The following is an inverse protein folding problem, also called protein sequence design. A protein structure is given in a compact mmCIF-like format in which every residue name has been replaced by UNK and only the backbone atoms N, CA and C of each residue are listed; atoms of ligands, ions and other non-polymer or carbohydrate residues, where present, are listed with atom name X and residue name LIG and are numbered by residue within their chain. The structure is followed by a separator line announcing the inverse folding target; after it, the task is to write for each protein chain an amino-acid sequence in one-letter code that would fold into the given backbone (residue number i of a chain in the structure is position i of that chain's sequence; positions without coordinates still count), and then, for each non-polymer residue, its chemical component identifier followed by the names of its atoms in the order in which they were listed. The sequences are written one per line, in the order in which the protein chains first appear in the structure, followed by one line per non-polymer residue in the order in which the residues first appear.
data_IF_962612053204
#
_entry.id   IF_962612053204
#
_cell.length_a   1.000
_cell.length_b   1.000
_cell.length_c   1.000
_cell.angle_alpha   90.00
_cell.angle_beta   90.00
_cell.angle_gamma   90.00
#
_symmetry.space_group_name_H-M   'P 1'
#
loop_
_entity.id
_entity.type
_entity.pdbx_description
1 polymer ?
#
# COMPACT_ATOMS: atom_id res chain seq x y z
N UNK A 1 -45.06 -72.54 24.97
CA UNK A 1 -44.28 -72.17 25.79
C UNK A 1 -43.35 -71.62 24.67
N UNK A 2 -42.77 -69.98 24.77
CA UNK A 2 -43.68 -69.05 25.33
C UNK A 2 -43.66 -67.86 24.43
N UNK A 3 -44.32 -66.76 24.17
CA UNK A 3 -44.55 -65.51 23.51
C UNK A 3 -43.42 -65.22 23.99
N UNK A 4 -43.00 -63.66 23.08
CA UNK A 4 -41.99 -62.85 23.63
C UNK A 4 -41.60 -62.16 22.29
N UNK A 5 -42.50 -60.82 21.51
CA UNK A 5 -42.16 -60.08 20.76
C UNK A 5 -41.75 -58.75 21.71
N UNK A 6 -40.39 -57.83 21.10
CA UNK A 6 -40.04 -56.27 20.89
C UNK A 6 -39.06 -56.71 20.12
N UNK A 7 -38.83 -55.22 19.05
CA UNK A 7 -39.70 -54.62 19.11
C UNK A 7 -38.50 -54.26 17.30
N UNK A 8 -39.26 -52.99 16.68
CA UNK A 8 -38.53 -52.54 15.56
C UNK A 8 -37.51 -51.88 15.68
N UNK A 9 -36.09 -52.65 15.69
CA UNK A 9 -34.81 -51.39 15.68
C UNK A 9 -34.83 -50.63 14.40
N UNK A 10 -35.12 -49.68 14.77
CA UNK A 10 -35.10 -48.52 14.23
C UNK A 10 -33.59 -47.77 14.23
N UNK A 11 -32.74 -47.73 12.94
CA UNK A 11 -31.74 -47.24 12.69
C UNK A 11 -31.49 -45.70 13.18
N UNK A 12 -30.68 -45.87 14.62
CA UNK A 12 -30.43 -44.80 15.14
C UNK A 12 -29.30 -44.25 14.23
N UNK A 13 -29.65 -43.49 13.04
CA UNK A 13 -29.00 -42.06 12.55
C UNK A 13 -28.41 -41.63 13.63
N UNK A 14 -27.22 -40.72 13.50
CA UNK A 14 -26.52 -39.75 14.09
C UNK A 14 -27.19 -38.81 13.72
N UNK A 15 -27.52 -38.00 15.50
CA UNK A 15 -28.08 -36.54 15.55
C UNK A 15 -27.52 -35.63 14.38
N UNK A 16 -28.77 -34.78 13.65
CA UNK A 16 -28.08 -33.62 13.01
C UNK A 16 -27.12 -32.66 14.41
N UNK A 17 -25.77 -32.64 14.18
CA UNK A 17 -25.02 -31.73 14.59
C UNK A 17 -25.66 -30.39 13.94
N UNK A 18 -26.25 -29.48 15.05
CA UNK A 18 -26.52 -27.58 13.94
C UNK A 18 -25.17 -27.65 13.72
N UNK A 19 -24.76 -27.52 12.61
CA UNK A 19 -23.47 -26.67 12.72
C UNK A 19 -24.41 -24.95 12.50
N UNK A 20 -23.71 -24.57 13.81
CA UNK A 20 -23.94 -22.95 13.12
C UNK A 20 -22.71 -22.84 12.07
N UNK A 21 -23.48 -21.74 11.14
CA UNK A 21 -23.27 -21.27 9.58
C UNK A 21 -22.49 -20.51 10.03
N UNK A 22 -21.20 -21.55 10.24
CA UNK A 22 -19.79 -20.50 10.26
C UNK A 22 -19.51 -20.06 8.47
N UNK A 23 -19.57 -18.91 8.68
CA UNK A 23 -18.85 -18.11 7.46
C UNK A 23 -19.06 -19.19 6.08
N UNK A 24 -19.48 -18.84 5.42
CA UNK A 24 -19.52 -19.45 3.78
C UNK A 24 -18.19 -18.93 3.06
N UNK A 25 -17.12 -18.44 3.54
CA UNK A 25 -16.38 -17.53 3.21
C UNK A 25 -15.39 -19.37 2.39
N UNK A 26 -15.28 -20.11 3.29
CA UNK A 26 -13.95 -20.95 3.18
C UNK A 26 -14.41 -21.83 1.80
N UNK A 27 -16.11 -21.72 1.66
CA UNK A 27 -16.55 -22.69 0.13
C UNK A 27 -16.27 -22.35 -1.30
N UNK A 28 -16.41 -20.60 -0.90
CA UNK A 28 -16.70 -19.45 -2.04
C UNK A 28 -15.13 -19.44 -2.63
N UNK A 29 -13.76 -19.18 -1.79
CA UNK A 29 -12.41 -18.96 -2.00
C UNK A 29 -11.79 -20.06 -2.76
N UNK A 30 -12.24 -20.99 -2.27
CA UNK A 30 -11.44 -22.51 -2.81
C UNK A 30 -12.23 -23.08 -3.81
N UNK A 31 -12.81 -22.20 -4.54
CA UNK A 31 -13.42 -22.66 -6.02
C UNK A 31 -12.45 -23.41 -7.41
N UNK A 32 -10.83 -23.15 -6.58
CA UNK A 32 -9.94 -23.69 -7.36
C UNK A 32 -9.81 -25.38 -6.16
N UNK A 33 -10.24 -26.66 -7.29
CA UNK A 33 -10.25 -27.75 -6.40
C UNK A 33 -8.55 -27.63 -6.68
N UNK A 34 -8.48 -28.57 -5.25
CA UNK A 34 -7.19 -28.79 -4.63
C UNK A 34 -6.45 -29.89 -5.80
N UNK A 35 -5.12 -29.18 -6.67
CA UNK A 35 -4.76 -30.02 -7.38
C UNK A 35 -4.22 -31.07 -6.76
N UNK A 36 -4.32 -32.37 -7.74
CA UNK A 36 -3.68 -33.45 -7.27
C UNK A 36 -2.18 -33.54 -7.60
N UNK A 37 -1.32 -33.50 -5.94
CA UNK A 37 -0.25 -33.49 -6.33
C UNK A 37 0.92 -34.36 -7.49
N UNK A 38 1.16 -33.61 -8.26
CA UNK A 38 2.18 -34.00 -9.24
C UNK A 38 3.65 -34.11 -8.18
N UNK A 39 3.87 -36.04 -8.48
CA UNK A 39 4.91 -36.26 -8.57
C UNK A 39 6.36 -35.47 -9.07
N UNK A 40 7.51 -34.94 -8.55
CA UNK A 40 8.51 -34.15 -8.76
C UNK A 40 9.66 -35.37 -9.28
N UNK A 41 9.63 -36.11 -10.19
CA UNK A 41 10.86 -36.24 -10.69
C UNK A 41 12.23 -36.62 -9.99
N UNK A 42 12.20 -37.53 -9.18
CA UNK A 42 13.65 -37.67 -7.88
C UNK A 42 13.78 -37.49 -6.76
N UNK A 43 11.89 -36.91 -6.62
CA UNK A 43 12.12 -36.46 -5.68
C UNK A 43 10.67 -37.24 -4.75
N UNK A 44 11.00 -38.16 -3.73
CA UNK A 44 10.63 -38.68 -2.87
C UNK A 44 9.72 -38.46 -1.75
N UNK A 45 8.34 -38.64 -1.66
CA UNK A 45 7.49 -38.72 -1.05
C UNK A 45 7.76 -38.01 0.88
N UNK A 46 9.19 -38.83 1.05
CA UNK A 46 9.56 -38.80 2.39
C UNK A 46 10.97 -37.19 2.46
N UNK A 47 11.71 -37.49 1.58
CA UNK A 47 12.50 -35.78 1.80
C UNK A 47 11.30 -34.63 1.40
N UNK A 48 10.09 -34.95 0.72
CA UNK A 48 9.08 -33.49 0.95
C UNK A 48 8.67 -33.58 1.97
N UNK A 49 8.39 -34.50 2.96
CA UNK A 49 8.41 -34.19 4.39
C UNK A 49 8.76 -33.55 5.19
N UNK A 50 10.15 -34.66 5.07
CA UNK A 50 11.28 -33.42 5.97
C UNK A 50 12.20 -32.11 5.47
N UNK A 51 11.57 -31.92 3.62
CA UNK A 51 11.95 -30.41 3.48
C UNK A 51 10.96 -29.86 4.31
N UNK A 52 9.59 -29.96 4.12
CA UNK A 52 8.39 -29.16 4.92
C UNK A 52 9.01 -29.41 6.82
N UNK A 53 9.63 -30.31 7.40
CA UNK A 53 9.29 -30.28 8.63
C UNK A 53 10.86 -29.06 8.65
N UNK A 54 11.87 -29.08 7.94
CA UNK A 54 12.73 -28.17 7.94
C UNK A 54 12.37 -26.70 7.90
N UNK A 55 11.55 -26.39 6.75
CA UNK A 55 10.83 -25.17 6.35
C UNK A 55 9.70 -24.47 7.54
N UNK A 56 9.12 -25.51 8.24
CA UNK A 56 8.43 -25.21 9.54
C UNK A 56 9.27 -24.87 10.31
N UNK A 57 10.66 -25.92 10.55
CA UNK A 57 11.22 -25.40 11.94
C UNK A 57 12.30 -24.09 11.69
N UNK A 58 12.35 -23.73 10.20
CA UNK A 58 13.40 -22.31 9.94
C UNK A 58 12.12 -21.15 10.16
N UNK A 59 11.09 -21.29 9.97
CA UNK A 59 9.97 -20.24 10.02
C UNK A 59 9.60 -20.13 11.43
N UNK A 60 9.69 -20.95 12.36
CA UNK A 60 9.38 -21.05 14.08
C UNK A 60 10.56 -19.79 14.70
N UNK A 61 11.78 -20.91 14.48
CA UNK A 61 12.97 -19.77 14.35
C UNK A 61 12.44 -18.54 14.12
N UNK A 62 12.39 -18.22 13.13
CA UNK A 62 12.12 -16.52 12.40
C UNK A 62 11.72 -15.98 13.13
N UNK A 63 10.04 -16.32 13.49
CA UNK A 63 9.20 -16.19 14.01
C UNK A 63 9.47 -15.99 16.03
N UNK A 64 10.16 -16.71 16.53
CA UNK A 64 10.82 -16.85 18.21
C UNK A 64 11.67 -15.07 17.51
N UNK A 65 12.55 -15.40 16.99
CA UNK A 65 13.69 -14.47 16.64
C UNK A 65 13.21 -13.02 16.36
N UNK A 66 11.75 -13.06 15.48
CA UNK A 66 11.20 -11.59 15.38
C UNK A 66 10.50 -11.62 16.37
N UNK A 67 9.58 -12.35 17.44
CA UNK A 67 9.25 -12.01 19.02
C UNK A 67 10.52 -11.68 19.92
N UNK A 68 11.55 -12.02 19.86
CA UNK A 68 12.23 -11.58 20.51
C UNK A 68 13.08 -10.08 20.34
N UNK A 69 13.31 -10.14 19.45
CA UNK A 69 13.97 -8.70 18.49
C UNK A 69 13.01 -7.07 18.50
N UNK A 70 11.45 -7.34 19.22
CA UNK A 70 10.86 -6.43 19.24
C UNK A 70 9.87 -5.77 18.20
N UNK A 71 9.46 -7.26 17.07
CA UNK A 71 8.39 -6.72 16.40
C UNK A 71 8.53 -6.03 15.31
N UNK A 72 9.76 -5.80 14.59
CA UNK A 72 10.14 -5.51 13.58
C UNK A 72 10.52 -6.73 12.46
N UNK A 73 9.45 -6.61 11.89
CA UNK A 73 9.79 -7.95 10.78
C UNK A 73 10.90 -7.80 9.81
N UNK A 74 12.07 -8.70 9.50
CA UNK A 74 13.37 -8.19 8.85
C UNK A 74 12.63 -8.30 7.16
N UNK A 75 12.95 -7.27 6.99
CA UNK A 75 12.42 -6.83 5.28
C UNK A 75 12.91 -8.58 4.52
N UNK A 76 12.37 -8.79 3.75
CA UNK A 76 12.61 -10.02 3.17
C UNK A 76 13.81 -9.53 2.26
N UNK A 77 14.63 -9.77 2.31
CA UNK A 77 16.33 -9.52 2.13
C UNK A 77 16.06 -10.86 0.79
N UNK A 78 14.88 -10.06 -0.52
CA UNK A 78 15.50 -11.50 -1.48
C UNK A 78 16.60 -11.02 -2.48
N UNK A 79 17.42 -11.60 -2.21
CA UNK A 79 19.17 -11.56 -2.61
C UNK A 79 19.55 -12.77 -1.80
N UNK A 80 20.81 -13.53 -2.22
CA UNK A 80 21.47 -14.18 -1.50
C UNK A 80 22.34 -13.65 -0.69
N UNK A 81 22.64 -13.96 0.61
CA UNK A 81 23.48 -13.25 1.43
C UNK A 81 25.05 -14.03 0.43
N UNK A 82 25.36 -12.72 -0.51
CA UNK A 82 26.85 -12.46 -0.76
C UNK A 82 27.47 -12.00 0.33
N UNK A 83 28.51 -12.94 1.01
CA UNK A 83 28.81 -12.59 2.41
C UNK A 83 30.21 -11.71 1.79
N UNK A 84 30.39 -11.23 0.47
CA UNK A 84 31.09 -10.06 0.10
C UNK A 84 30.53 -9.20 0.92
N UNK A 85 31.24 -8.32 2.05
CA UNK A 85 30.37 -7.16 2.49
C UNK A 85 31.99 -5.92 1.94
N UNK A 86 31.53 -5.04 0.66
CA UNK A 86 32.31 -4.38 0.48
C UNK A 86 33.25 -3.61 1.61
N UNK A 87 34.67 -3.20 1.81
CA UNK A 87 35.31 -2.78 2.74
C UNK A 87 34.81 -1.51 2.33
N UNK A 88 34.47 -0.71 4.05
CA UNK A 88 34.05 1.20 3.62
C UNK A 88 32.93 0.69 3.94
N UNK A 89 31.68 0.09 3.22
CA UNK A 89 30.68 0.32 3.05
C UNK A 89 30.13 0.40 4.74
N UNK A 90 30.23 0.14 5.26
CA UNK A 90 29.93 -0.08 7.37
C UNK A 90 30.43 1.60 7.86
N UNK A 91 31.35 1.62 7.56
CA UNK A 91 31.94 2.79 7.59
C UNK A 91 31.53 3.89 7.43
N UNK A 92 31.02 4.12 5.63
CA UNK A 92 30.06 5.05 5.38
C UNK A 92 29.38 4.99 5.77
N UNK A 93 28.18 3.55 6.08
CA UNK A 93 26.63 3.83 6.71
C UNK A 93 26.74 4.36 8.50
N UNK A 94 27.87 4.45 8.93
CA UNK A 94 27.98 4.68 10.32
C UNK A 94 28.32 6.27 9.96
N UNK A 95 29.12 6.94 9.47
CA UNK A 95 29.45 8.19 9.11
C UNK A 95 27.75 9.07 8.41
N UNK A 96 27.56 8.20 7.66
CA UNK A 96 25.80 8.60 7.19
C UNK A 96 25.27 9.09 8.30
N UNK A 97 25.06 7.89 9.14
CA UNK A 97 24.20 7.91 10.48
C UNK A 97 24.96 8.77 11.41
N UNK A 98 25.62 8.79 11.41
CA UNK A 98 26.36 10.28 12.14
C UNK A 98 25.84 11.93 11.90
N UNK A 99 25.65 12.20 10.55
CA UNK A 99 25.67 12.86 9.82
C UNK A 99 23.88 13.12 9.33
N UNK A 100 23.15 12.00 9.21
CA UNK A 100 21.93 12.25 10.22
C UNK A 100 21.77 13.32 11.33
N UNK A 101 21.66 14.25 11.29
CA UNK A 101 22.04 15.03 12.11
C UNK A 101 20.64 15.42 12.63
N UNK A 102 19.91 14.66 14.21
CA UNK A 102 18.73 14.69 14.60
C UNK A 102 17.95 15.78 13.98
N UNK A 103 16.44 15.63 13.96
CA UNK A 103 15.63 16.68 13.48
C UNK A 103 15.69 18.24 13.97
N UNK A 104 16.10 17.60 15.68
CA UNK A 104 16.32 18.90 16.84
C UNK A 104 18.02 19.98 17.01
N UNK A 105 18.91 19.06 15.94
CA UNK A 105 19.93 19.58 15.79
C UNK A 105 19.93 20.08 14.32
N UNK A 106 19.43 20.15 13.24
CA UNK A 106 18.57 20.89 12.48
C UNK A 106 17.94 22.32 12.52
N UNK A 107 16.86 21.68 13.53
CA UNK A 107 16.07 22.86 14.01
C UNK A 107 17.27 23.94 14.59
N UNK A 108 18.03 23.39 15.19
CA UNK A 108 18.81 24.59 16.10
C UNK A 108 19.78 25.31 15.66
N UNK A 109 20.17 24.75 13.71
CA UNK A 109 21.15 25.33 13.25
C UNK A 109 20.14 26.34 11.99
N UNK A 110 19.50 25.78 11.64
CA UNK A 110 18.17 26.65 11.49
C UNK A 110 18.13 28.40 11.83
N UNK A 111 17.57 27.86 13.24
CA UNK A 111 17.50 29.24 14.15
C UNK A 111 18.67 30.12 14.21
N UNK A 112 20.02 29.24 14.52
CA UNK A 112 21.07 29.97 13.98
C UNK A 112 21.84 30.45 13.16
N UNK A 113 21.40 30.06 12.15
CA UNK A 113 21.09 31.16 10.79
C UNK A 113 20.28 32.02 10.68
N UNK A 114 18.99 31.75 11.28
CA UNK A 114 17.75 32.77 11.46
C UNK A 114 18.28 34.24 11.75
N UNK A 115 19.20 33.65 12.66
CA UNK A 115 19.58 34.70 13.78
C UNK A 115 21.06 35.80 13.13
N UNK A 116 22.02 34.54 12.28
CA UNK A 116 22.84 35.40 11.65
C UNK A 116 21.91 36.35 10.36
N UNK A 117 20.97 36.23 9.86
CA UNK A 117 20.61 36.62 8.74
C UNK A 117 19.56 38.10 9.41
N UNK A 118 19.27 37.86 10.65
CA UNK A 118 18.35 38.73 11.31
C UNK A 118 19.28 40.08 11.66
N UNK A 119 20.46 39.48 12.40
CA UNK A 119 21.52 40.45 12.33
C UNK A 119 22.45 41.24 11.10
N UNK A 120 22.39 40.61 9.99
CA UNK A 120 22.93 41.21 8.71
C UNK A 120 22.14 42.15 8.63
N UNK A 121 20.52 41.71 7.92
CA UNK A 121 19.71 42.79 7.82
C UNK A 121 19.55 44.08 8.71
N UNK A 122 19.45 44.10 9.82
CA UNK A 122 19.76 44.76 11.44
C UNK A 122 20.73 45.60 10.82
N UNK A 123 22.27 45.45 10.53
CA UNK A 123 23.23 45.98 10.16
C UNK A 123 22.83 46.54 8.94
N UNK A 124 22.52 46.26 7.65
CA UNK A 124 22.05 46.61 6.26
C UNK A 124 21.36 47.85 6.49
N UNK A 125 20.09 47.88 7.23
CA UNK A 125 18.80 48.76 7.44
C UNK A 125 19.78 49.49 7.98
N UNK A 126 20.75 49.71 8.97
CA UNK A 126 21.81 50.84 9.91
C UNK A 126 22.66 51.21 8.96
N UNK A 127 23.09 50.86 7.98
CA UNK A 127 23.95 51.76 7.22
C UNK A 127 25.39 51.17 7.57
N UNK A 128 25.66 50.01 8.15
CA UNK A 128 27.08 49.58 8.40
C UNK A 128 27.39 48.53 7.85
N UNK A 129 26.94 48.07 7.21
CA UNK A 129 27.31 46.89 6.25
C UNK A 129 27.00 47.88 4.19
N UNK A 130 28.02 47.97 3.22
CA UNK A 130 27.84 48.43 2.24
C UNK A 130 27.18 47.19 1.60
N UNK A 131 25.32 47.23 0.70
CA UNK A 131 24.98 46.69 -0.22
C UNK A 131 26.14 46.40 -1.11
N UNK A 132 26.72 45.40 -1.10
CA UNK A 132 27.70 45.10 -2.29
C UNK A 132 27.04 44.64 -3.27
N UNK A 133 26.19 44.84 -3.78
CA UNK A 133 25.15 44.25 -5.01
C UNK A 133 26.15 44.18 -6.07
N UNK A 134 26.97 44.99 -6.79
CA UNK A 134 27.93 44.70 -7.54
C UNK A 134 29.00 43.35 -7.80
N UNK A 135 28.73 42.74 -6.41
CA UNK A 135 29.53 41.66 -6.15
C UNK A 135 28.82 40.39 -6.61
N UNK A 136 27.94 40.55 -6.98
CA UNK A 136 26.54 39.34 -7.10
C UNK A 136 26.10 39.68 -8.61
N UNK A 137 26.51 40.32 -9.19
CA UNK A 137 26.07 40.77 -10.12
C UNK A 137 26.34 40.63 -12.06
N UNK A 138 26.58 39.85 -12.44
CA UNK A 138 27.12 39.24 -13.74
C UNK A 138 27.26 40.29 -14.68
N UNK A 139 28.67 40.26 -14.75
CA UNK A 139 29.18 41.18 -15.63
C UNK A 139 28.99 40.35 -17.07
N UNK A 140 27.92 40.44 -18.21
CA UNK A 140 27.75 39.78 -19.36
C UNK A 140 29.02 40.17 -20.09
N UNK A 141 29.78 41.38 -20.12
CA UNK A 141 30.48 41.92 -21.24
C UNK A 141 31.98 41.32 -21.03
N UNK A 142 31.86 41.20 -19.74
CA UNK A 142 33.35 41.16 -18.73
C UNK A 142 33.81 39.53 -18.79
N UNK A 143 32.57 38.54 -18.88
CA UNK A 143 32.82 37.12 -18.93
C UNK A 143 33.04 36.38 -20.49
N UNK A 144 32.89 37.44 -21.48
CA UNK A 144 33.15 37.08 -23.20
C UNK A 144 34.05 36.97 -22.93
N UNK A 145 35.25 37.81 -22.46
CA UNK A 145 36.40 38.13 -22.55
C UNK A 145 37.41 38.06 -22.17
N UNK A 146 37.98 36.38 -21.91
CA UNK A 146 38.31 35.52 -21.01
C UNK A 146 39.72 36.03 -20.01
N UNK A 147 39.60 37.34 -19.87
CA UNK A 147 40.36 38.02 -18.57
C UNK A 147 38.87 38.23 -17.35
N UNK A 148 39.36 37.32 -16.49
CA UNK A 148 39.62 37.25 -15.42
C UNK A 148 40.13 36.32 -14.98
N UNK A 149 41.88 35.76 -14.28
CA UNK A 149 41.84 35.67 -13.27
C UNK A 149 42.57 36.63 -12.38
N UNK A 150 41.73 37.44 -11.81
CA UNK A 150 42.03 38.18 -10.41
C UNK A 150 41.08 39.30 -9.99
N UNK A 151 39.88 38.17 -9.64
CA UNK A 151 38.95 39.07 -8.56
C UNK A 151 39.22 39.29 -7.56
N UNK A 152 38.98 39.97 -6.05
CA UNK A 152 39.50 40.08 -4.96
C UNK A 152 38.78 38.75 -4.41
N UNK A 153 39.82 37.67 -4.12
CA UNK A 153 39.66 36.98 -2.79
C UNK A 153 39.12 37.17 -1.53
N UNK A 154 38.13 36.56 -1.07
CA UNK A 154 37.48 37.13 0.26
C UNK A 154 38.46 36.46 1.40
N UNK A 155 38.64 37.05 2.17
CA UNK A 155 39.70 36.48 3.58
C UNK A 155 39.42 35.36 4.15
N UNK A 156 39.56 34.19 3.86
CA UNK A 156 39.12 32.96 4.38
C UNK A 156 39.97 32.02 4.41
N UNK A 157 40.91 31.75 5.82
CA UNK A 157 41.43 30.51 6.22
C UNK A 157 42.41 30.01 5.74
N UNK A 158 43.73 29.68 6.08
CA UNK A 158 44.39 28.92 5.76
C UNK A 158 43.55 27.28 5.98
N UNK A 159 43.89 26.59 5.13
CA UNK A 159 43.94 25.02 5.30
C UNK A 159 44.69 24.46 4.14
N UNK A 160 45.35 23.84 3.81
CA UNK A 160 45.53 22.31 3.33
C UNK A 160 46.63 22.42 1.86
N UNK A 161 47.66 22.72 1.98
CA UNK A 161 49.06 22.49 0.91
C UNK A 161 48.46 21.20 0.76
N UNK A 162 48.09 20.36 -0.34
CA UNK A 162 48.78 19.22 -1.16
C UNK A 162 48.38 19.47 -2.82
N UNK A 163 49.77 19.41 -3.45
CA UNK A 163 49.25 18.87 -4.83
C UNK A 163 49.02 19.60 -6.05
N UNK A 164 49.65 20.67 -6.13
CA UNK A 164 50.17 21.20 -7.77
C UNK A 164 51.26 20.88 -8.10
N UNK A 165 51.28 19.88 -8.84
CA UNK A 165 51.88 19.16 -9.95
C UNK A 165 51.85 20.36 -11.48
N UNK A 166 52.84 20.95 -11.42
CA UNK A 166 53.31 21.44 -12.41
C UNK A 166 53.64 20.96 -13.91
N UNK A 167 52.65 20.48 -14.88
CA UNK A 167 53.32 19.89 -16.20
C UNK A 167 52.23 20.70 -17.16
N UNK A 168 52.69 22.21 -17.84
CA UNK A 168 52.08 22.36 -19.04
C UNK A 168 53.25 21.62 -20.07
N UNK A 169 52.68 20.11 -20.74
CA UNK A 169 53.00 19.84 -22.16
C UNK A 169 51.63 20.19 -23.22
N UNK A 170 52.22 21.71 -23.76
CA UNK A 170 51.26 22.00 -25.16
C UNK A 170 50.72 21.30 -26.01
N UNK A 171 50.99 19.82 -25.96
CA UNK A 171 50.29 18.81 -27.04
C UNK A 171 49.00 18.37 -26.18
N UNK A 172 49.02 18.45 -24.96
CA UNK A 172 47.36 18.20 -23.94
C UNK A 172 46.84 19.02 -24.26
N UNK A 173 46.81 20.46 -24.68
CA UNK A 173 46.10 21.70 -24.73
C UNK A 173 45.66 21.37 -26.49
N UNK A 174 46.29 20.78 -27.21
CA UNK A 174 46.00 20.39 -28.71
C UNK A 174 45.51 18.94 -29.18
N UNK A 175 45.35 18.43 -28.12
CA UNK A 175 44.34 17.08 -28.06
C UNK A 175 42.42 17.47 -27.53
N UNK A 176 42.91 18.32 -26.49
CA UNK A 176 41.53 19.08 -26.05
C UNK A 176 41.14 19.72 -26.97
N UNK A 177 41.62 20.19 -27.88
CA UNK A 177 40.71 20.68 -29.35
C UNK A 177 40.52 20.19 -30.39
N UNK A 178 41.24 18.81 -30.36
CA UNK A 178 40.64 18.06 -31.66
C UNK A 178 39.30 17.33 -30.91
N UNK A 179 39.34 16.91 -29.50
CA UNK A 179 37.91 15.75 -28.99
C UNK A 179 37.24 17.20 -29.17
N UNK A 180 36.92 18.50 -29.23
CA UNK A 180 35.61 19.54 -29.18
C UNK A 180 35.14 19.31 -30.74
N UNK A 181 35.34 18.80 -31.67
CA UNK A 181 35.29 18.94 -33.29
C UNK A 181 35.01 17.67 -33.89
N UNK A 182 34.46 16.67 -33.10
CA UNK A 182 34.43 15.41 -34.10
C UNK A 182 33.70 14.42 -33.15
N UNK A 183 31.98 14.35 -32.87
CA UNK A 183 31.37 13.28 -32.38
C UNK A 183 29.72 13.73 -32.94
N UNK A 184 29.40 14.23 -33.81
CA UNK A 184 28.40 14.59 -34.40
C UNK A 184 27.58 13.32 -34.60
N UNK A 185 27.83 12.22 -34.94
CA UNK A 185 27.54 10.90 -34.97
C UNK A 185 27.05 10.48 -33.84
N UNK A 186 28.21 10.55 -32.96
CA UNK A 186 27.39 10.01 -31.57
C UNK A 186 26.58 10.79 -30.85
N UNK A 187 26.57 12.28 -31.40
CA UNK A 187 25.21 13.14 -30.54
C UNK A 187 24.03 12.68 -30.71
N UNK A 188 23.82 12.50 -31.94
CA UNK A 188 22.52 11.73 -32.93
C UNK A 188 21.89 10.61 -32.33
N UNK A 189 22.92 9.70 -32.32
CA UNK A 189 23.22 8.35 -31.78
C UNK A 189 22.56 8.45 -30.24
N UNK A 190 23.09 9.20 -29.58
CA UNK A 190 22.55 9.37 -28.10
C UNK A 190 21.32 10.22 -28.33
N UNK A 191 20.78 11.12 -28.38
CA UNK A 191 19.37 11.60 -28.98
C UNK A 191 18.53 10.56 -29.16
N UNK A 192 18.54 9.40 -30.07
CA UNK A 192 17.96 8.61 -30.22
C UNK A 192 17.90 7.44 -29.38
N UNK A 193 18.93 7.49 -28.86
CA UNK A 193 18.85 6.01 -27.52
C UNK A 193 17.80 7.00 -26.61
N UNK A 194 17.84 8.00 -26.10
CA UNK A 194 17.04 9.12 -25.63
C UNK A 194 15.75 9.23 -25.66
N UNK A 195 15.33 9.50 -27.03
CA UNK A 195 13.91 8.97 -27.76
C UNK A 195 13.67 7.87 -26.96
N UNK A 196 13.96 6.71 -28.15
CA UNK A 196 13.60 5.59 -27.21
C UNK A 196 13.52 5.05 -25.70
N UNK A 197 14.55 5.59 -25.36
CA UNK A 197 13.81 5.40 -23.47
C UNK A 197 13.09 6.05 -23.20
N UNK A 198 13.19 7.12 -23.68
CA UNK A 198 11.66 7.67 -23.38
C UNK A 198 10.37 7.51 -23.89
N UNK A 199 10.37 6.85 -25.02
CA UNK A 199 9.50 5.92 -25.88
C UNK A 199 8.92 4.61 -24.49
N UNK A 200 9.88 4.19 -24.41
CA UNK A 200 9.72 3.16 -23.61
C UNK A 200 9.10 3.23 -22.35
N UNK A 201 9.56 4.23 -21.59
CA UNK A 201 9.22 5.13 -20.09
C UNK A 201 7.33 5.44 -20.48
N UNK A 202 7.28 5.83 -21.12
CA UNK A 202 5.66 6.40 -21.69
C UNK A 202 4.94 4.93 -21.80
N UNK A 203 5.06 4.27 -22.48
CA UNK A 203 4.34 2.98 -23.09
C UNK A 203 4.57 2.07 -21.76
N UNK A 204 5.16 2.02 -20.63
CA UNK A 204 5.13 1.48 -19.30
C UNK A 204 4.19 2.37 -18.91
N UNK A 205 4.20 3.70 -19.05
CA UNK A 205 3.20 4.68 -18.12
C UNK A 205 1.83 4.62 -18.35
N UNK A 206 1.72 3.75 -19.98
CA UNK A 206 0.18 4.07 -20.61
C UNK A 206 -0.27 2.50 -19.70
N UNK A 207 0.46 1.77 -20.05
CA UNK A 207 0.30 0.08 -19.18
C UNK A 207 -0.08 -0.31 -18.11
N UNK A 208 0.68 0.94 -17.37
CA UNK A 208 0.29 1.17 -15.97
C UNK A 208 -0.88 1.84 -15.21
N UNK A 209 -1.17 2.53 -16.37
CA UNK A 209 -2.73 3.82 -16.83
C UNK A 209 -3.72 2.65 -16.58
N UNK A 210 -3.66 1.81 -17.92
CA UNK A 210 -4.89 1.03 -18.72
C UNK A 210 -5.34 -0.09 -17.23
N UNK A 211 -3.94 -0.35 -16.55
CA UNK A 211 -3.80 -1.08 -15.31
C UNK A 211 -5.01 -0.73 -14.20
N UNK A 212 -4.28 0.48 -13.83
CA UNK A 212 -5.64 0.97 -13.16
C UNK A 212 -7.10 1.24 -13.65
N UNK A 213 -7.56 1.49 -14.75
CA UNK A 213 -8.58 1.48 -14.93
C UNK A 213 -8.98 0.04 -15.49
N UNK A 214 -8.71 -1.10 -15.33
CA UNK A 214 -8.80 -2.08 -15.59
C UNK A 214 -9.43 -2.55 -13.95
N UNK A 215 -8.48 -2.24 -13.34
CA UNK A 215 -8.93 -2.12 -11.60
C UNK A 215 -10.15 -1.96 -11.17
N UNK A 216 -10.30 -0.42 -11.69
CA UNK A 216 -11.19 0.75 -11.65
C UNK A 216 -12.76 0.41 -12.15
N UNK A 217 -12.90 -0.30 -13.02
CA UNK A 217 -13.60 -0.99 -13.72
C UNK A 217 -14.02 -1.79 -13.06
N UNK A 218 -13.19 -2.92 -12.65
CA UNK A 218 -13.95 -4.58 -12.09
C UNK A 218 -14.33 -4.03 -10.77
N UNK A 219 -13.47 -2.89 -9.52
CA UNK A 219 -14.11 -2.49 -8.82
C UNK A 219 -15.96 -1.94 -8.81
N UNK A 220 -15.92 -0.95 -10.08
CA UNK A 220 -17.11 -0.33 -9.93
C UNK A 220 -18.10 -1.70 -10.52
N UNK A 221 -17.69 -2.64 -11.41
CA UNK A 221 -18.94 -3.61 -11.89
C UNK A 221 -19.52 -4.04 -10.40
N UNK A 222 -18.53 -5.08 -9.33
CA UNK A 222 -18.18 -5.63 -7.73
C UNK A 222 -19.41 -4.18 -7.10
N UNK A 223 -18.93 -3.40 -7.14
CA UNK A 223 -19.68 -2.72 -6.10
C UNK A 223 -21.44 -2.18 -7.13
N UNK A 224 -21.20 -2.01 -8.19
CA UNK A 224 -22.80 -2.13 -8.70
C UNK A 224 -24.01 -3.33 -8.55
N UNK A 225 -22.96 -4.49 -8.57
CA UNK A 225 -23.65 -6.11 -8.06
C UNK A 225 -24.00 -5.84 -6.92
N UNK A 226 -23.02 -5.73 -5.94
CA UNK A 226 -23.68 -5.36 -4.52
C UNK A 226 -24.85 -5.03 -4.13
N UNK A 227 -24.38 -3.21 -4.66
CA UNK A 227 -25.72 -2.25 -4.68
C UNK A 227 -27.36 -3.21 -5.22
N UNK A 228 -27.12 -3.53 -6.29
CA UNK A 228 -27.89 -4.70 -7.21
C UNK A 228 -28.70 -5.52 -6.09
N UNK A 229 -27.81 -5.87 -5.12
CA UNK A 229 -28.18 -7.08 -4.21
C UNK A 229 -29.00 -6.15 -3.11
N UNK A 230 -28.44 -5.66 -2.60
CA UNK A 230 -28.67 -4.64 -1.50
C UNK A 230 -30.01 -4.08 -1.77
N UNK A 231 -30.32 -3.68 -2.84
CA UNK A 231 -31.51 -2.91 -3.74
C UNK A 231 -32.67 -4.02 -3.75
N UNK A 232 -32.04 -5.08 -4.26
CA UNK A 232 -33.30 -6.75 -4.15
C UNK A 232 -33.79 -6.76 -2.74
N UNK A 233 -33.01 -6.75 -1.93
CA UNK A 233 -33.23 -7.22 -0.76
C UNK A 233 -34.00 -5.68 0.15
N UNK A 234 -34.01 -4.49 0.08
CA UNK A 234 -34.98 -3.64 0.46
C UNK A 234 -36.07 -3.70 -0.31
N UNK A 235 -36.50 -4.12 -1.74
CA UNK A 235 -37.67 -4.05 -2.20
C UNK A 235 -38.01 -5.52 -1.82
N UNK A 236 -37.60 -6.61 -1.69
CA UNK A 236 -37.78 -7.92 -0.92
C UNK A 236 -39.05 -7.86 0.87
N UNK A 237 -38.02 -6.87 1.47
CA UNK A 237 -38.27 -6.60 1.97
C UNK A 237 -39.43 -5.93 2.69
N UNK A 238 -39.35 -4.79 1.86
CA UNK A 238 -40.93 -3.50 1.24
C UNK A 238 -42.25 -4.64 1.39
N UNK A 239 -42.16 -5.18 -0.19
CA UNK A 239 -43.10 -6.26 -0.17
C UNK A 239 -43.22 -7.07 0.85
N UNK A 240 -42.56 -7.49 1.65
CA UNK A 240 -42.92 -8.58 3.21
C UNK A 240 -43.85 -7.67 3.76
N UNK A 241 -43.28 -6.26 4.12
CA UNK A 241 -43.99 -5.80 5.06
C UNK A 241 -45.44 -5.11 4.33
N UNK A 242 -45.60 -4.93 3.25
CA UNK A 242 -47.06 -4.81 2.72
C UNK A 242 -48.05 -6.13 2.66
N UNK A 243 -47.17 -7.10 2.22
CA UNK A 243 -47.90 -8.39 2.47
C UNK A 243 -48.73 -8.63 3.91
N UNK A 244 -47.75 -8.09 4.79
CA UNK A 244 -48.34 -8.37 6.39
C UNK A 244 -49.60 -7.67 6.68
N UNK A 245 -49.57 -6.65 5.85
CA UNK A 245 -49.81 -5.21 6.27
C UNK A 245 -51.61 -5.23 5.20
N UNK A 246 -51.24 -6.06 4.60
CA UNK A 246 -52.57 -6.82 3.72
C UNK A 246 -53.49 -7.64 4.11
N UNK A 247 -52.68 -8.39 5.09
CA UNK A 247 -52.78 -10.05 6.00
C UNK A 247 -53.77 -9.38 6.94
N UNK A 248 -53.11 -8.20 7.30
CA UNK A 248 -53.59 -7.68 8.67
C UNK A 248 -54.95 -6.94 8.83
N UNK A 249 -54.97 -5.92 7.37
CA UNK A 249 -56.27 -5.17 7.23
C UNK A 249 -57.73 -6.46 6.37
N UNK A 250 -56.78 -7.47 5.97
CA UNK A 250 -58.43 -8.63 5.40
C UNK A 250 -58.32 -9.63 6.56
N UNK A 251 -57.30 -9.48 7.45
CA UNK A 251 -58.23 -10.22 8.56
C UNK A 251 -58.74 -9.54 9.76
N UNK A 252 -59.12 -8.12 10.27
CA UNK A 252 -59.80 -7.44 10.67
C UNK A 252 -61.37 -7.41 10.34
N UNK A 253 -61.56 -7.81 9.08
CA UNK A 253 -63.34 -7.89 9.16
C UNK A 253 -63.86 -9.22 9.81
N UNK A 254 -63.25 -10.29 9.82
CA UNK A 254 -63.30 -11.16 10.24
C UNK A 254 -63.91 -11.16 12.27
N UNK A 255 -63.61 -10.41 12.63
CA UNK A 255 -63.72 -10.53 14.20
C UNK A 255 -64.76 -9.67 14.58
N UNK A 256 -65.31 -8.40 13.34
CA UNK A 256 -66.38 -7.51 13.87
C UNK A 256 -67.74 -8.37 13.38
N UNK A 257 -67.67 -9.43 12.43
CA UNK A 257 -69.13 -10.07 12.23
C UNK A 257 -69.52 -11.52 13.49
N UNK A 258 -68.25 -11.77 13.79
CA UNK A 258 -68.53 -12.77 14.84
C UNK A 258 -68.65 -12.50 16.76
N UNK A 259 -68.95 -11.16 16.60
CA UNK A 259 -68.99 -10.22 17.55
C UNK A 259 -70.39 -10.01 17.39
N UNK A 260 -71.21 -9.48 16.24
CA UNK A 260 -72.72 -9.27 16.12
C UNK A 260 -73.70 -10.42 16.24
N UNK A 261 -72.96 -11.85 16.06
CA UNK A 261 -73.73 -12.55 16.06
C UNK A 261 -74.06 -13.05 17.32
N UNK A 262 -72.76 -13.24 17.86
CA UNK A 262 -72.95 -13.58 19.60
C UNK A 262 -73.95 -12.63 20.60
N UNK A 263 -74.18 -11.25 20.65
CA UNK A 263 -75.22 -10.55 21.18
C UNK A 263 -76.37 -10.42 20.52
N UNK A 264 -76.98 -11.49 19.67
CA UNK A 264 -77.81 -11.60 18.88
C UNK A 264 -78.91 -12.53 19.35
N UNK A 265 -77.58 -13.63 19.67
CA UNK A 265 -78.58 -14.74 20.35
C UNK A 265 -78.60 -14.48 21.91
N UNK A 266 -77.94 -13.75 22.79
CA UNK A 266 -78.40 -13.77 24.23
C UNK A 266 -79.37 -12.92 24.30
N UNK A 267 -79.82 -12.24 23.50
CA UNK A 267 -81.26 -10.95 23.55
C UNK A 267 -82.30 -11.55 23.10
N UNK A 268 -82.25 -13.33 22.58
CA UNK A 268 -83.71 -14.25 22.58
C UNK A 268 -84.26 -15.04 23.59
N UNK A 269 -83.23 -15.12 24.71
CA UNK A 269 -83.95 -15.90 25.74
C UNK A 269 -84.29 -15.56 26.75
N UNK A 270 -83.94 -14.22 27.05
CA UNK A 270 -84.53 -13.22 28.10
C UNK A 270 -86.11 -13.17 28.24
N UNK A 271 -86.55 -13.46 27.54
CA UNK A 271 -88.00 -12.74 27.14
C UNK A 271 -89.39 -13.86 27.31
N UNK A 272 -88.78 -14.94 27.86
CA UNK A 272 -89.62 -16.02 28.43
C UNK A 272 -90.01 -16.57 29.58
N UNK A 273 -89.36 -15.82 30.36
CA UNK A 273 -89.51 -16.16 31.89
C UNK A 273 -90.25 -15.47 32.99
N UNK A 274 -91.29 -14.10 31.63
CA UNK A 274 -91.72 -12.61 32.33
C UNK A 274 -93.23 -13.47 32.79
N UNK A 275 -93.71 -14.45 32.80
CA UNK A 275 -95.22 -14.64 32.10
C UNK A 275 -95.68 -16.41 32.92
N UNK A 276 -95.60 -16.21 34.21
CA UNK A 276 -96.48 -17.11 35.06
C UNK A 276 -96.13 -16.58 36.47
#
# INVERSE_FOLDING_TARGET
MGDGGTGPSEPVGPKPVARAVESLGWLTESALQPRKRRAIDGVTPGTLIDLKAQLYRTQEEARLAAEAEGGKPPRRKTGKDVVIKNPGVEERDQKDRLHVKSTADRASECYAALERKADLYNRIMRGEVRDDDDIYEVDFLRKGSGHDREGPQPPGEELGEAGRVAGNSQEQQEDRKRADHGDYDSELERDERRKQQKELILEQAELTKEGRERAIRLKARRSAQMQRKRDRLKAAFIKKKMKKLKAQMHAAPERQDAKDTSDREEAADSDVEKSS
#
